data_IF_312445200046
#
_entry.id   IF_312445200046
#
_cell.length_a   1.000
_cell.length_b   1.000
_cell.length_c   1.000
_cell.angle_alpha   90.00
_cell.angle_beta   90.00
_cell.angle_gamma   90.00
#
_symmetry.space_group_name_H-M   'P 1'
#
loop_
_entity.id
_entity.type
_entity.pdbx_description
1 polymer ?
#
# COMPACT_ATOMS: atom_id res chain seq x y z
N UNK A 1 -2.11 -12.19 -14.21
CA UNK A 1 -1.73 -11.07 -13.76
C UNK A 1 -2.25 -9.53 -13.44
N UNK A 2 -2.16 -8.89 -12.54
CA UNK A 2 -2.88 -7.85 -12.53
C UNK A 2 -2.97 -7.13 -13.42
N UNK A 3 -3.27 -6.39 -14.68
CA UNK A 3 -2.88 -5.10 -15.67
C UNK A 3 -2.89 -3.76 -15.28
N UNK A 4 -2.11 -3.24 -15.59
CA UNK A 4 -1.85 -1.98 -15.33
C UNK A 4 -3.10 -1.25 -15.59
N UNK A 5 -3.94 -1.61 -15.96
CA UNK A 5 -5.49 -0.22 -15.76
C UNK A 5 -5.99 -0.91 -14.87
N UNK A 6 -6.06 -2.33 -14.19
CA UNK A 6 -6.78 -2.59 -13.17
C UNK A 6 -6.13 -1.77 -12.15
N UNK A 7 -4.79 -2.10 -11.60
CA UNK A 7 -3.68 -1.53 -10.78
C UNK A 7 -3.78 0.24 -10.66
N UNK A 8 -4.00 0.74 -11.83
CA UNK A 8 -3.74 2.30 -12.02
C UNK A 8 -5.20 2.89 -11.52
N UNK A 9 -6.66 2.12 -11.97
CA UNK A 9 -7.91 2.53 -11.04
C UNK A 9 -7.63 2.34 -9.81
N UNK A 10 -6.76 1.25 -9.21
CA UNK A 10 -6.53 0.65 -7.65
C UNK A 10 -6.11 1.70 -6.84
N UNK A 11 -5.09 2.39 -7.30
CA UNK A 11 -3.86 3.45 -7.03
C UNK A 11 -4.34 4.65 -7.94
N UNK A 12 -5.70 5.72 -6.97
CA UNK A 12 -6.21 6.32 -7.73
C UNK A 12 -5.14 7.86 -8.34
N UNK A 13 -5.05 8.16 -10.12
CA UNK A 13 -4.30 9.33 -10.52
C UNK A 13 -5.02 10.78 -9.80
N UNK A 14 -5.67 10.62 -8.30
CA UNK A 14 -6.02 11.86 -8.10
C UNK A 14 -4.67 12.33 -7.23
N UNK A 15 -5.10 14.05 -7.17
CA UNK A 15 -3.80 15.05 -6.64
C UNK A 15 -3.75 14.99 -5.17
N UNK A 16 -5.04 14.91 -4.32
CA UNK A 16 -4.95 14.74 -3.41
C UNK A 16 -4.29 13.43 -2.67
N UNK A 17 -5.04 12.06 -3.23
CA UNK A 17 -4.86 10.92 -2.89
C UNK A 17 -2.75 10.70 -3.27
N UNK A 18 -2.27 11.19 -4.24
CA UNK A 18 -1.08 11.25 -4.41
C UNK A 18 -0.24 12.52 -3.37
N UNK A 19 -0.63 13.39 -2.78
CA UNK A 19 -0.14 14.12 -2.09
C UNK A 19 -0.27 13.61 -0.98
N UNK A 20 -1.30 12.78 -0.37
CA UNK A 20 -1.10 12.08 0.60
C UNK A 20 -0.72 11.47 0.72
N UNK A 21 -0.13 10.04 0.27
CA UNK A 21 0.68 8.98 -0.05
C UNK A 21 2.02 10.21 0.25
N UNK A 22 2.65 10.48 -0.58
CA UNK A 22 3.35 11.42 -0.16
C UNK A 22 4.07 11.83 0.88
N UNK A 23 2.90 12.42 1.39
CA UNK A 23 3.34 12.81 2.96
C UNK A 23 3.59 12.20 3.77
N UNK A 24 2.52 10.78 3.54
CA UNK A 24 2.69 9.74 4.46
C UNK A 24 4.58 8.96 4.12
N UNK A 25 5.00 8.77 3.57
CA UNK A 25 6.53 8.45 3.31
C UNK A 25 7.49 9.69 3.61
N UNK A 26 7.07 10.81 3.22
CA UNK A 26 8.07 11.72 4.17
C UNK A 26 7.87 12.06 5.72
N UNK A 27 6.86 11.48 5.89
CA UNK A 27 6.24 12.03 7.53
C UNK A 27 7.23 10.68 8.41
N UNK A 28 7.07 9.49 7.51
CA UNK A 28 7.90 8.14 7.94
C UNK A 28 9.62 8.55 7.87
N UNK A 29 10.07 8.75 6.85
CA UNK A 29 10.93 8.76 6.47
C UNK A 29 11.96 9.80 7.96
N UNK A 30 10.93 11.29 8.16
CA UNK A 30 11.08 12.33 9.36
C UNK A 30 11.08 11.61 10.64
N UNK A 31 10.33 10.67 10.59
CA UNK A 31 10.11 10.06 11.88
C UNK A 31 11.27 9.13 11.98
N UNK A 32 11.91 8.24 11.27
CA UNK A 32 13.24 7.74 11.49
C UNK A 32 14.51 8.40 11.33
N UNK A 33 14.73 9.88 11.34
CA UNK A 33 15.65 10.46 11.30
C UNK A 33 16.32 10.24 10.18
N UNK A 34 15.49 10.21 8.49
CA UNK A 34 16.04 10.17 7.43
C UNK A 34 16.05 10.87 7.01
N UNK A 35 16.61 11.49 5.99
CA UNK A 35 17.07 12.97 4.87
C UNK A 35 16.02 12.15 3.82
N UNK A 36 14.78 11.98 3.30
CA UNK A 36 14.22 12.09 1.72
C UNK A 36 14.62 12.66 0.61
N UNK A 37 15.15 14.23 1.18
CA UNK A 37 15.56 15.34 0.16
C UNK A 37 16.95 14.46 -0.36
N UNK A 38 17.96 14.03 0.43
CA UNK A 38 19.38 13.47 -0.06
C UNK A 38 18.77 12.36 -0.51
N UNK A 39 18.14 11.06 -0.76
CA UNK A 39 17.72 10.22 -1.16
C UNK A 39 17.01 10.50 -2.80
N UNK A 40 16.11 11.23 -2.44
CA UNK A 40 15.11 11.62 -3.89
C UNK A 40 15.45 12.99 -4.47
N UNK A 41 16.02 13.70 -3.99
CA UNK A 41 16.67 15.05 -4.41
C UNK A 41 15.08 16.49 -4.17
N UNK A 42 14.15 16.01 -3.78
CA UNK A 42 13.20 16.48 -3.29
C UNK A 42 12.07 15.88 -1.96
N UNK A 43 11.30 16.60 -1.33
CA UNK A 43 10.76 16.80 0.05
C UNK A 43 9.77 16.98 -0.23
N UNK A 44 9.01 17.67 -1.40
CA UNK A 44 7.65 17.68 -2.01
C UNK A 44 7.03 16.89 -2.20
N UNK A 45 5.56 16.86 -1.31
CA UNK A 45 4.83 15.76 -1.36
C UNK A 45 3.90 15.30 -2.26
N UNK A 46 4.01 15.64 -2.95
CA UNK A 46 3.25 15.58 -4.59
C UNK A 46 4.55 15.31 -5.65
N UNK A 47 5.55 15.43 -5.38
CA UNK A 47 6.61 14.79 -6.29
C UNK A 47 7.30 13.48 -5.47
N UNK A 48 6.96 13.40 -4.16
CA UNK A 48 7.03 12.26 -4.11
C UNK A 48 6.03 11.02 -4.04
N UNK A 49 5.16 11.52 -4.09
CA UNK A 49 3.49 10.72 -4.24
C UNK A 49 3.35 10.41 -5.56
N UNK A 50 3.68 11.03 -6.36
CA UNK A 50 4.22 10.41 -7.78
C UNK A 50 5.17 9.55 -8.01
N UNK A 51 5.99 9.48 -7.31
CA UNK A 51 7.05 8.62 -7.85
C UNK A 51 6.65 7.17 -6.86
N UNK A 52 6.33 7.33 -5.69
CA UNK A 52 5.87 6.03 -5.03
C UNK A 52 4.46 5.19 -5.92
N UNK A 53 3.41 6.11 -6.23
CA UNK A 53 2.33 5.99 -7.25
C UNK A 53 2.88 4.97 -8.18
N UNK A 54 4.05 5.37 -9.22
CA UNK A 54 4.78 4.90 -10.31
C UNK A 54 5.10 3.50 -9.47
N UNK A 55 6.42 3.09 -8.43
CA UNK A 55 6.97 2.32 -8.04
C UNK A 55 5.59 1.00 -7.34
N UNK A 56 4.23 1.87 -6.72
CA UNK A 56 2.74 0.74 -6.35
C UNK A 56 2.66 0.12 -7.97
N UNK A 57 2.42 0.96 -9.19
CA UNK A 57 1.75 0.10 -10.17
C UNK A 57 2.59 -0.96 -10.92
N UNK A 58 4.34 -0.46 -10.40
CA UNK A 58 5.26 -1.27 -10.98
C UNK A 58 5.18 -2.30 -10.35
N UNK A 59 5.17 -3.00 -8.72
CA UNK A 59 5.38 -3.82 -8.10
C UNK A 59 4.04 -4.72 -8.27
N UNK A 60 3.35 -4.22 -8.00
CA UNK A 60 1.62 -4.78 -8.15
C UNK A 60 1.53 -5.50 -10.18
N UNK A 61 2.26 -4.93 -10.23
CA UNK A 61 1.95 -5.80 -11.78
C UNK A 61 2.91 -6.77 -12.31
N UNK A 62 4.43 -6.59 -11.61
CA UNK A 62 5.23 -7.27 -11.30
C UNK A 62 5.24 -9.02 -11.40
N UNK A 63 4.44 -9.22 -10.78
CA UNK A 63 3.55 -11.01 -11.50
C UNK A 63 2.61 -11.11 -10.60
N UNK A 64 2.15 -12.35 -10.20
CA UNK A 64 0.73 -12.73 -10.15
C UNK A 64 0.46 -12.77 -8.71
N UNK A 65 -0.43 -12.00 -8.38
CA UNK A 65 -1.27 -11.64 -6.95
C UNK A 65 -2.51 -12.24 -6.53
N UNK A 66 -2.88 -12.46 -6.16
CA UNK A 66 -4.04 -13.59 -4.92
C UNK A 66 -4.97 -12.27 -4.60
N UNK A 67 -5.82 -12.08 -4.74
CA UNK A 67 -6.96 -11.31 -4.30
C UNK A 67 -7.93 -11.62 -3.63
N UNK A 68 -8.10 -11.56 -2.42
CA UNK A 68 -9.46 -12.34 -1.47
C UNK A 68 -10.12 -11.32 -0.93
N UNK A 69 -11.41 -11.71 -1.12
CA UNK A 69 -13.04 -11.30 -0.02
C UNK A 69 -12.56 -11.63 1.53
N UNK A 70 -12.24 -10.99 2.40
CA UNK A 70 -12.75 -12.02 4.26
C UNK A 70 -13.74 -11.11 4.35
N UNK A 71 -14.76 -12.01 4.74
CA UNK A 71 -15.77 -11.22 5.64
C UNK A 71 -15.86 -11.61 7.38
N UNK A 72 -16.52 -11.27 8.05
CA UNK A 72 -16.55 -11.70 9.53
C UNK A 72 -16.90 -10.51 10.41
N UNK A 73 -17.01 -10.62 11.88
CA UNK A 73 -16.91 -9.53 12.48
C UNK A 73 -15.72 -8.49 12.63
N UNK A 74 -16.10 -7.31 12.56
CA UNK A 74 -15.18 -5.97 12.51
C UNK A 74 -13.73 -6.85 11.70
N UNK A 75 -14.16 -7.10 10.01
CA UNK A 75 -13.37 -7.34 9.49
C UNK A 75 -12.25 -6.99 9.04
N UNK A 76 -12.35 -5.42 8.73
CA UNK A 76 -11.54 -4.53 8.39
C UNK A 76 -10.57 -4.21 9.46
N UNK A 77 -10.72 -4.55 10.49
CA UNK A 77 -10.24 -3.74 11.70
C UNK A 77 -9.38 -5.06 12.31
N UNK A 78 -9.59 -6.16 12.50
CA UNK A 78 -8.98 -7.62 12.62
C UNK A 78 -8.45 -7.96 11.35
N UNK A 79 -8.50 -7.68 10.34
CA UNK A 79 -7.63 -8.34 9.00
C UNK A 79 -6.35 -6.99 9.03
N UNK A 80 -6.34 -6.09 9.38
CA UNK A 80 -5.43 -5.31 9.49
C UNK A 80 -4.58 -5.54 10.81
N UNK A 81 -5.05 -5.65 11.71
CA UNK A 81 -4.12 -6.43 13.00
C UNK A 81 -3.18 -7.34 12.98
N UNK A 82 -3.94 -8.21 11.94
CA UNK A 82 -3.20 -9.39 11.80
C UNK A 82 -2.15 -9.21 10.89
N UNK A 83 -2.30 -8.03 10.27
CA UNK A 83 -1.58 -7.65 8.90
C UNK A 83 -0.09 -7.00 9.12
N UNK A 84 -0.17 -6.22 10.47
CA UNK A 84 0.37 -5.40 10.91
C UNK A 84 0.79 -4.00 10.58
N UNK A 85 2.23 -3.35 11.06
CA UNK A 85 2.44 -1.62 10.54
C UNK A 85 2.74 -2.05 9.54
N UNK A 86 2.42 -1.25 8.68
CA UNK A 86 2.64 -1.04 7.05
C UNK A 86 4.30 -0.79 6.84
N UNK A 87 5.00 -0.66 7.27
CA UNK A 87 6.51 -0.78 7.28
C UNK A 87 6.85 -1.94 8.08
N UNK A 88 7.49 -2.98 7.70
CA UNK A 88 7.49 -4.35 8.15
C UNK A 88 8.57 -4.49 9.34
N UNK A 89 9.67 -3.05 9.48
CA UNK A 89 10.70 -2.99 9.97
C UNK A 89 10.17 -2.90 11.59
N UNK A 90 8.84 -2.16 11.30
CA UNK A 90 8.00 -1.82 12.99
C UNK A 90 6.87 -2.53 12.37
N UNK A 91 6.69 -3.48 12.18
CA UNK A 91 5.60 -5.11 12.41
C UNK A 91 5.78 -5.39 13.67
N UNK A 92 4.96 -6.03 14.69
CA UNK A 92 4.81 -6.89 15.76
C UNK A 92 5.33 -8.35 15.31
N UNK A 93 6.00 -8.76 16.03
CA UNK A 93 6.35 -10.01 15.74
C UNK A 93 5.02 -10.78 16.16
N UNK A 94 4.63 -12.00 15.42
CA UNK A 94 3.09 -12.37 14.99
C UNK A 94 2.57 -11.58 14.01
N UNK A 95 2.52 -10.64 13.40
CA UNK A 95 1.72 -10.59 12.12
C UNK A 95 2.41 -10.83 10.98
N UNK A 96 1.87 -10.78 9.72
CA UNK A 96 2.05 -11.14 8.26
C UNK A 96 3.28 -10.86 8.08
N UNK A 97 3.50 -9.22 8.05
CA UNK A 97 4.35 -8.10 7.42
C UNK A 97 5.29 -8.49 8.85
N UNK A 98 5.39 -8.47 9.93
CA UNK A 98 6.73 -8.56 11.23
C UNK A 98 7.46 -10.02 10.55
N UNK A 99 6.46 -11.00 10.56
CA UNK A 99 7.06 -12.38 10.38
C UNK A 99 7.60 -12.59 9.39
N UNK A 100 7.28 -12.14 7.96
CA UNK A 100 7.64 -12.47 6.68
C UNK A 100 8.24 -11.18 5.99
N UNK A 101 8.37 -10.50 6.60
CA UNK A 101 9.33 -9.12 5.81
C UNK A 101 10.25 -7.78 6.72
N UNK A 102 10.99 -7.90 6.27
CA UNK A 102 12.00 -7.10 6.61
C UNK A 102 12.47 -5.76 6.22
N UNK A 103 11.38 -5.52 5.27
CA UNK A 103 11.45 -4.19 4.11
C UNK A 103 11.66 -3.13 5.01
N UNK A 104 11.96 -1.89 4.19
CA UNK A 104 12.09 -0.33 5.47
C UNK A 104 12.39 0.55 4.24
N UNK A 105 11.72 1.77 4.09
CA UNK A 105 11.54 3.12 3.62
C UNK A 105 13.05 3.00 3.20
N UNK A 106 14.25 3.01 4.06
CA UNK A 106 15.27 3.77 3.38
C UNK A 106 15.56 2.85 2.52
N UNK A 107 15.57 1.25 2.45
CA UNK A 107 16.24 0.39 1.42
C UNK A 107 15.11 0.60 0.15
N UNK A 108 13.97 0.56 0.31
CA UNK A 108 13.14 0.71 -0.62
C UNK A 108 13.32 1.73 -1.58
N UNK A 109 13.73 3.37 -1.06
CA UNK A 109 13.93 4.34 -1.49
C UNK A 109 15.15 4.70 -2.31
N UNK A 110 16.06 3.94 -1.33
CA UNK A 110 17.31 4.06 -2.19
C UNK A 110 17.59 2.84 -3.52
N UNK A 111 16.72 1.71 -3.80
CA UNK A 111 16.38 0.71 -4.52
C UNK A 111 15.23 1.69 -5.20
N UNK A 112 14.26 2.56 -4.92
CA UNK A 112 13.65 3.04 -5.86
C UNK A 112 12.02 2.38 -6.45
N UNK A 113 12.08 1.61 -5.17
CA UNK A 113 10.58 0.88 -5.80
C UNK A 113 10.14 0.68 -4.23
N UNK A 114 8.90 0.05 -4.73
CA UNK A 114 7.63 0.61 -3.67
C UNK A 114 8.21 -0.31 -2.21
N UNK A 115 7.58 0.08 -1.37
CA UNK A 115 7.71 -0.87 0.15
C UNK A 115 7.70 -2.69 0.13
N UNK A 116 8.29 -3.41 -0.43
CA UNK A 116 7.82 -4.50 -0.06
C UNK A 116 6.92 -5.23 1.24
N UNK A 117 5.47 -4.93 1.70
CA UNK A 117 5.01 -4.82 2.82
C UNK A 117 4.16 -5.85 2.76
N UNK A 118 4.52 -7.04 1.60
CA UNK A 118 3.80 -8.34 1.24
C UNK A 118 2.05 -7.69 0.74
N UNK A 119 1.25 -7.17 1.68
CA UNK A 119 -0.27 -7.39 1.75
C UNK A 119 -0.98 -6.00 1.51
N UNK A 120 -1.47 -5.69 0.52
CA UNK A 120 -2.75 -4.86 0.46
C UNK A 120 -3.72 -4.63 1.26
N UNK A 121 -4.54 -4.48 2.26
CA UNK A 121 -5.77 -4.53 2.69
C UNK A 121 -6.22 -3.07 2.99
N UNK A 122 -8.07 -2.69 2.51
CA UNK A 122 -9.11 -1.81 2.54
C UNK A 122 -9.07 -1.12 3.99
N UNK A 123 -9.14 -0.41 4.06
CA UNK A 123 -9.02 1.02 5.62
C UNK A 123 -10.64 1.28 5.71
N UNK A 124 -11.33 1.21 5.41
CA UNK A 124 -12.60 1.24 5.55
C UNK A 124 -13.81 0.87 4.41
N UNK A 125 -14.75 1.30 4.47
CA UNK A 125 -15.82 0.38 4.12
C UNK A 125 -16.04 1.04 2.45
N UNK A 126 -15.88 2.34 2.45
CA UNK A 126 -16.00 3.07 1.06
C UNK A 126 -14.80 2.36 0.13
N UNK A 127 -13.91 2.09 0.45
CA UNK A 127 -12.35 1.26 -0.05
C UNK A 127 -12.63 -0.20 -0.32
N UNK A 128 -13.16 -0.93 0.89
CA UNK A 128 -13.77 -2.03 0.28
C UNK A 128 -14.69 -1.95 -0.69
N UNK A 129 -15.55 -1.31 -1.11
CA UNK A 129 -17.12 -1.38 -2.01
C UNK A 129 -15.99 -1.15 -3.36
N UNK A 130 -15.35 -0.07 -3.14
CA UNK A 130 -14.41 0.16 -4.56
C UNK A 130 -13.84 -0.94 -5.08
N UNK A 131 -13.06 -1.53 -4.16
CA UNK A 131 -11.63 -2.32 -4.18
C UNK A 131 -12.73 -3.75 -5.05
N UNK A 132 -13.70 -4.15 -3.93
CA UNK A 132 -14.40 -5.59 -4.78
C UNK A 132 -14.71 -5.40 -5.98
N UNK A 133 -15.81 -3.97 -6.22
CA UNK A 133 -16.30 -3.58 -7.59
C UNK A 133 -15.32 -3.86 -8.68
N UNK A 134 -13.82 -3.42 -8.29
CA UNK A 134 -12.47 -3.17 -9.41
C UNK A 134 -11.85 -4.82 -9.77
N UNK A 135 -12.16 -5.40 -8.46
CA UNK A 135 -11.38 -6.22 -8.82
C UNK A 135 -12.09 -7.86 -9.09
N UNK A 136 -13.32 -7.94 -8.84
CA UNK A 136 -14.20 -9.45 -8.95
C UNK A 136 -15.46 -8.58 -10.10
N UNK A 137 -15.64 -9.29 -11.00
CA UNK A 137 -16.50 -8.98 -12.15
C UNK A 137 -17.56 -9.60 -11.57
N UNK A 138 -18.49 -8.62 -10.87
CA UNK A 138 -20.04 -9.29 -9.98
C UNK A 138 -20.09 -10.22 -9.02
N UNK A 139 -19.65 -9.55 -7.53
CA UNK A 139 -20.02 -10.43 -6.24
C UNK A 139 -21.62 -10.49 -6.06
N UNK A 140 -22.16 -11.12 -6.89
CA UNK A 140 -23.70 -11.46 -6.35
C UNK A 140 -23.39 -12.01 -4.34
N UNK A 141 -24.37 -11.43 -4.09
CA UNK A 141 -24.21 -11.83 -2.56
C UNK A 141 -23.46 -11.89 -1.74
N UNK A 142 -22.44 -10.75 -1.42
CA UNK A 142 -21.39 -11.34 -0.48
C UNK A 142 -21.65 -10.38 0.87
N UNK A 143 -22.42 -8.72 0.15
CA UNK A 143 -22.60 -7.78 1.26
C UNK A 143 -24.02 -7.32 1.66
N UNK A 144 -24.97 -8.68 1.84
CA UNK A 144 -26.48 -8.68 2.12
C UNK A 144 -25.94 -9.36 3.60
#
# INVERSE_FOLDING_TARGET
NATTEIVGKHYPDDKNWIRSVGKKTVDAYKKYNLNIAEDLGTDDALEVGKLVRKWLIQHLTSGPVVALILSGNHAIEVVRKIIGNTIPLFAELGTIRGDFSMDSPDLSIKEKRALQNLVHASSNVEEVKREISLWFEKVDNLLS
#
